data_IF_131788130620
#
_entry.id   IF_131788130620
#
_cell.length_a   1.000
_cell.length_b   1.000
_cell.length_c   1.000
_cell.angle_alpha   90.00
_cell.angle_beta   90.00
_cell.angle_gamma   90.00
#
_symmetry.space_group_name_H-M   'P 1'
#
loop_
_entity.id
_entity.type
_entity.pdbx_description
1 polymer ?
#
# COMPACT_ATOMS: atom_id res chain seq x y z
N UNK A 1 -3.09 6.90 1.30
CA UNK A 1 -3.19 6.48 2.32
C UNK A 1 -4.92 5.44 2.76
N UNK A 2 -4.80 4.31 3.14
CA UNK A 2 -5.80 3.47 3.55
C UNK A 2 -6.02 3.31 4.89
N UNK A 3 -7.47 3.72 4.90
CA UNK A 3 -7.62 3.44 7.04
C UNK A 3 -8.19 2.05 6.82
N UNK A 4 -8.01 0.78 7.88
CA UNK A 4 -8.29 -0.07 8.05
C UNK A 4 -9.09 0.04 9.58
N UNK A 5 -10.14 -1.18 9.56
CA UNK A 5 -10.06 -1.36 11.15
C UNK A 5 -10.38 -3.17 10.96
N UNK A 6 -10.39 -3.75 12.34
CA UNK A 6 -10.97 -4.59 12.95
C UNK A 6 -11.93 -4.57 13.67
N UNK A 7 -12.07 -5.47 14.63
CA UNK A 7 -12.82 -5.47 15.79
C UNK A 7 -12.66 -5.16 17.15
N UNK A 8 -11.22 -5.12 17.11
CA UNK A 8 -10.54 -3.81 18.28
C UNK A 8 -9.12 -3.56 18.16
N UNK A 9 -9.34 -3.24 16.52
CA UNK A 9 -8.36 -2.60 16.64
C UNK A 9 -8.32 -1.33 15.33
N UNK A 10 -7.86 0.23 14.90
CA UNK A 10 -8.03 0.73 13.46
C UNK A 10 -6.67 0.95 13.49
N UNK A 11 -6.23 1.23 12.18
CA UNK A 11 -4.72 1.48 11.78
C UNK A 11 -4.83 2.60 9.90
N UNK A 12 -3.98 3.19 10.09
CA UNK A 12 -3.95 3.77 9.03
C UNK A 12 -2.14 3.21 8.40
N UNK A 13 -2.24 3.23 6.90
CA UNK A 13 -1.55 3.14 5.90
C UNK A 13 -1.40 3.34 5.07
N UNK A 14 0.26 4.52 5.67
CA UNK A 14 0.66 5.46 4.75
C UNK A 14 1.58 5.59 3.55
N UNK A 15 1.16 5.06 2.39
CA UNK A 15 2.17 4.62 1.42
C UNK A 15 2.57 6.03 0.57
N UNK A 16 3.81 6.33 0.78
CA UNK A 16 4.46 7.02 -0.42
C UNK A 16 5.68 6.19 -1.99
N UNK A 17 5.40 7.29 -2.76
CA UNK A 17 5.08 6.72 -4.37
C UNK A 17 5.49 7.37 -5.31
N UNK A 18 5.55 6.79 -6.44
CA UNK A 18 5.43 7.75 -7.43
C UNK A 18 4.48 6.97 -8.61
N UNK A 19 3.33 7.38 -8.97
CA UNK A 19 2.83 7.46 -10.19
C UNK A 19 3.15 7.97 -11.41
N UNK A 20 3.49 6.75 -12.37
CA UNK A 20 4.39 7.22 -13.39
C UNK A 20 3.21 7.27 -14.85
N UNK A 21 2.54 8.62 -15.10
CA UNK A 21 1.33 9.09 -16.58
C UNK A 21 2.12 8.77 -17.57
N UNK A 22 1.80 7.90 -18.37
CA UNK A 22 2.42 8.00 -19.46
C UNK A 22 1.62 7.63 -20.85
N UNK A 23 1.22 7.86 -22.17
CA UNK A 23 0.82 8.03 -23.23
C UNK A 23 1.03 6.86 -24.12
N UNK A 24 0.41 5.54 -24.31
CA UNK A 24 0.96 4.45 -24.59
C UNK A 24 0.09 4.07 -25.80
N UNK A 25 0.20 3.80 -27.05
CA UNK A 25 -0.55 3.14 -27.70
C UNK A 25 -2.05 3.90 -28.38
N UNK A 26 -2.46 5.43 -27.65
CA UNK A 26 -3.47 6.12 -27.72
C UNK A 26 -4.33 5.79 -26.42
N UNK A 27 -3.84 4.76 -25.46
CA UNK A 27 -4.37 5.01 -23.70
C UNK A 27 -3.23 5.81 -22.74
N UNK A 28 -4.06 6.23 -21.70
CA UNK A 28 -3.12 6.61 -20.36
C UNK A 28 -2.75 5.68 -19.85
N UNK A 29 -1.44 5.43 -19.48
CA UNK A 29 -1.23 4.34 -18.44
C UNK A 29 -0.36 5.07 -17.41
N UNK A 30 -0.87 4.08 -16.13
CA UNK A 30 -0.46 4.36 -15.16
C UNK A 30 0.55 3.12 -14.35
N UNK A 31 1.63 3.30 -13.87
CA UNK A 31 2.83 2.74 -13.70
C UNK A 31 2.56 3.62 -12.17
N UNK A 32 2.61 2.23 -11.17
CA UNK A 32 2.99 2.76 -9.95
C UNK A 32 4.39 1.82 -9.01
N UNK A 33 5.12 3.19 -8.25
CA UNK A 33 6.39 2.62 -8.10
C UNK A 33 5.93 3.06 -5.93
N UNK A 34 6.76 2.29 -5.06
CA UNK A 34 6.64 2.46 -4.32
C UNK A 34 7.76 2.36 -3.30
N UNK A 35 8.29 3.77 -2.15
CA UNK A 35 8.98 4.04 -1.23
C UNK A 35 9.52 3.19 -0.14
N UNK A 36 8.21 4.10 0.98
CA UNK A 36 8.30 4.23 2.25
C UNK A 36 6.34 3.75 2.31
N UNK A 37 6.17 2.90 3.30
CA UNK A 37 4.89 2.77 4.28
C UNK A 37 5.68 3.55 5.46
N UNK A 38 3.97 3.96 6.14
CA UNK A 38 4.43 4.14 7.48
C UNK A 38 2.64 3.38 8.12
N UNK A 39 2.91 3.03 9.22
CA UNK A 39 1.51 2.61 10.01
C UNK A 39 1.32 3.38 10.88
N UNK A 40 -0.06 3.74 11.38
CA UNK A 40 -0.35 4.67 12.69
C UNK A 40 -1.71 3.24 12.89
N UNK A 41 -1.68 3.34 14.65
CA UNK A 41 -2.51 2.55 15.08
C UNK A 41 -3.14 3.74 16.41
N UNK A 42 -4.25 2.95 16.58
CA UNK A 42 -5.42 3.25 17.85
C UNK A 42 -4.31 2.76 18.99
N UNK A 43 -3.85 1.79 19.16
CA UNK A 43 -2.93 1.04 20.21
C UNK A 43 -2.10 1.64 20.05
N UNK A 44 -0.85 1.05 21.25
CA UNK A 44 0.38 1.51 21.76
C UNK A 44 0.91 0.66 21.07
N UNK A 45 1.42 0.17 19.58
CA UNK A 45 1.83 -1.04 18.82
C UNK A 45 2.38 -0.12 17.93
N UNK A 46 3.69 -0.24 18.03
CA UNK A 46 4.52 0.20 16.85
C UNK A 46 4.89 -0.85 15.29
N UNK A 47 4.62 -0.73 14.64
CA UNK A 47 4.49 -1.80 13.41
C UNK A 47 5.52 -0.84 12.54
N UNK A 48 6.55 -1.14 12.09
CA UNK A 48 7.47 -1.03 10.94
C UNK A 48 7.66 -2.19 9.30
N UNK A 49 7.50 -1.49 8.18
CA UNK A 49 8.27 -2.09 7.61
C UNK A 49 9.42 -1.02 6.50
N UNK A 50 10.14 -2.73 6.00
CA UNK A 50 10.81 -1.75 5.35
C UNK A 50 10.97 -0.92 4.12
N UNK A 51 11.57 -0.30 3.82
CA UNK A 51 11.78 0.46 3.09
C UNK A 51 11.64 -0.56 1.29
N UNK A 52 12.31 -1.68 1.52
CA UNK A 52 12.65 -2.60 0.79
C UNK A 52 12.03 -3.51 0.51
N UNK A 53 11.11 -4.01 1.27
CA UNK A 53 9.86 -4.40 1.34
C UNK A 53 8.43 -3.73 0.81
N UNK A 54 8.30 -2.56 1.25
CA UNK A 54 7.58 -1.45 0.24
C UNK A 54 8.09 -1.47 -1.22
N UNK A 55 8.89 -1.25 -1.47
CA UNK A 55 9.59 -1.32 -2.92
C UNK A 55 9.38 -2.34 -3.70
N UNK A 56 9.42 -3.99 -2.74
CA UNK A 56 9.61 -5.39 -3.89
C UNK A 56 7.53 -5.33 -4.02
N UNK A 57 6.99 -4.51 -3.94
CA UNK A 57 5.29 -4.09 -4.28
C UNK A 57 6.00 -3.35 -5.92
N UNK A 58 5.22 -3.84 -7.17
CA UNK A 58 5.51 -3.61 -8.47
C UNK A 58 4.40 -4.12 -9.41
N UNK A 59 3.44 -3.37 -8.94
CA UNK A 59 2.41 -3.43 -9.71
C UNK A 59 2.71 -3.66 -11.64
N UNK A 60 1.53 -4.12 -12.35
CA UNK A 60 2.13 -3.89 -13.61
C UNK A 60 1.01 -2.53 -14.16
N UNK A 61 1.86 -1.58 -15.65
CA UNK A 61 1.24 -0.50 -15.63
C UNK A 61 -0.87 -0.96 -16.06
N UNK A 62 -1.48 -0.15 -15.46
CA UNK A 62 -2.69 0.34 -15.88
C UNK A 62 -3.12 0.80 -16.96
N UNK A 63 -4.39 0.43 -17.61
CA UNK A 63 -5.05 1.49 -18.53
C UNK A 63 -5.70 2.42 -17.57
N UNK A 64 -5.55 3.52 -17.50
CA UNK A 64 -6.34 4.92 -17.22
C UNK A 64 -7.45 5.51 -17.73
N UNK A 65 -8.60 5.51 -16.98
CA UNK A 65 -9.62 5.93 -17.48
C UNK A 65 -9.73 7.22 -17.61
N UNK A 66 -10.03 8.33 -18.65
CA UNK A 66 -10.17 9.75 -18.56
C UNK A 66 -11.39 10.04 -18.67
N UNK A 67 -12.01 11.11 -17.84
CA UNK A 67 -13.15 11.73 -18.10
C UNK A 67 -12.93 13.11 -17.77
N UNK A 68 -13.81 14.19 -18.17
CA UNK A 68 -14.41 15.64 -18.23
C UNK A 68 -15.56 15.39 -17.43
N UNK A 69 -15.35 15.97 -16.25
CA UNK A 69 -16.13 16.24 -14.82
C UNK A 69 -16.26 17.71 -14.46
N UNK A 70 -17.64 18.08 -14.80
CA UNK A 70 -17.58 19.77 -14.81
C UNK A 70 -16.26 20.35 -14.91
N UNK A 71 -16.15 20.39 -15.96
CA UNK A 71 -14.52 20.88 -16.58
C UNK A 71 -13.33 20.49 -16.17
N UNK A 72 -12.90 19.67 -15.01
CA UNK A 72 -11.43 19.23 -14.60
C UNK A 72 -11.36 17.34 -15.03
N UNK A 73 -10.50 17.60 -15.54
CA UNK A 73 -9.77 16.34 -15.35
C UNK A 73 -10.50 14.74 -14.16
N UNK A 74 -11.54 13.87 -14.56
CA UNK A 74 -11.25 12.51 -13.72
C UNK A 74 -10.75 11.52 -14.37
N UNK A 75 -9.75 11.11 -13.35
CA UNK A 75 -8.76 9.88 -13.83
C UNK A 75 -9.04 8.34 -12.38
N UNK A 76 -9.54 7.19 -13.55
CA UNK A 76 -9.65 5.96 -12.92
C UNK A 76 -8.54 5.37 -12.79
N UNK A 77 -7.89 4.39 -11.97
CA UNK A 77 -7.27 3.55 -12.25
C UNK A 77 -8.06 2.36 -11.88
N UNK A 78 -7.94 0.81 -12.53
CA UNK A 78 -8.37 -0.15 -12.34
C UNK A 78 -7.35 -0.84 -11.01
N UNK A 79 -7.88 -1.57 -10.02
CA UNK A 79 -7.36 -2.47 -9.50
C UNK A 79 -6.54 -3.87 -10.00
N UNK A 80 -5.10 -3.32 -9.22
CA UNK A 80 -4.19 -4.63 -10.28
C UNK A 80 -3.65 -4.85 -9.43
N UNK A 81 -3.70 -6.78 -9.10
CA UNK A 81 -3.75 -7.38 -8.19
C UNK A 81 -2.01 -7.70 -8.58
N UNK A 82 -1.61 -7.49 -7.10
CA UNK A 82 0.06 -7.90 -7.00
C UNK A 82 0.50 -8.56 -5.93
N UNK A 83 1.10 -9.51 -6.50
CA UNK A 83 2.05 -10.29 -5.35
C UNK A 83 2.77 -9.82 -4.37
N UNK A 84 3.09 -9.92 -3.04
CA UNK A 84 4.04 -9.73 -2.29
C UNK A 84 4.48 -10.44 -1.20
N UNK A 85 5.79 -10.82 -1.18
CA UNK A 85 5.56 -12.10 -0.32
C UNK A 85 5.73 -13.43 -0.97
N UNK A 86 5.27 -13.45 -2.05
CA UNK A 86 4.34 -14.63 -2.79
C UNK A 86 4.23 -14.45 -4.34
N UNK A 87 4.54 -15.47 -5.27
CA UNK A 87 4.64 -15.69 -6.55
C UNK A 87 3.16 -16.20 -6.96
N UNK A 88 2.56 -15.27 -7.97
CA UNK A 88 1.13 -15.31 -8.35
C UNK A 88 1.39 -15.98 -10.12
N UNK A 89 0.91 -16.79 -10.68
CA UNK A 89 1.12 -17.19 -12.11
C UNK A 89 -0.06 -16.65 -12.65
N UNK A 90 -0.83 -15.85 -12.01
CA UNK A 90 -1.98 -15.02 -12.58
C UNK A 90 -2.62 -14.24 -11.30
N UNK A 91 -2.02 -13.11 -10.70
CA UNK A 91 -2.55 -12.60 -9.71
C UNK A 91 -3.91 -12.02 -9.58
N UNK A 92 -4.61 -12.20 -10.59
CA UNK A 92 -6.31 -11.80 -10.73
C UNK A 92 -6.84 -12.65 -10.43
N UNK A 93 -6.61 -14.13 -10.56
CA UNK A 93 -7.89 -15.53 -10.27
C UNK A 93 -6.95 -16.18 -9.10
N UNK A 94 -5.37 -16.40 -9.10
CA UNK A 94 -5.33 -17.14 -8.26
C UNK A 94 -5.43 -16.97 -6.69
N UNK A 95 -5.85 -18.02 -5.92
CA UNK A 95 -6.10 -17.90 -4.34
C UNK A 95 -5.04 -17.43 -4.00
N UNK A 96 -4.71 -16.72 -2.74
CA UNK A 96 -3.89 -16.50 -1.88
C UNK A 96 -3.96 -17.78 -1.22
N UNK A 97 -3.17 -18.73 -1.16
CA UNK A 97 -2.85 -19.51 -0.04
C UNK A 97 -2.96 -19.65 1.24
N UNK A 98 -3.53 -20.83 2.33
CA UNK A 98 -3.77 -21.25 3.81
C UNK A 98 -2.97 -21.63 4.24
N UNK A 99 -2.07 -22.45 3.68
CA UNK A 99 -0.75 -23.05 4.14
C UNK A 99 0.28 -21.85 4.17
N UNK A 100 1.03 -21.76 5.09
CA UNK A 100 1.91 -20.76 5.56
C UNK A 100 3.44 -21.09 4.33
N UNK A 101 3.65 -22.73 4.75
CA UNK A 101 4.73 -23.45 3.59
C UNK A 101 4.35 -23.75 2.04
N UNK A 102 3.34 -23.13 2.10
CA UNK A 102 3.20 -23.25 0.67
C UNK A 102 4.16 -22.02 -0.55
N UNK A 103 4.84 -22.74 -1.56
CA UNK A 103 6.16 -23.40 -2.12
C UNK A 103 5.91 -21.72 -3.24
N UNK A 104 4.88 -21.21 -2.84
CA UNK A 104 4.96 -19.84 -3.59
C UNK A 104 5.47 -18.74 -2.68
N UNK A 105 5.95 -19.25 -1.94
CA UNK A 105 6.48 -18.05 -0.99
C UNK A 105 7.72 -17.75 -1.43
N UNK A 106 8.24 -15.66 -1.37
CA UNK A 106 9.01 -16.02 -1.71
C UNK A 106 9.87 -14.71 -0.97
N UNK A 107 11.22 -14.50 -0.83
CA UNK A 107 11.66 -13.31 0.06
C UNK A 107 11.87 -12.62 -1.11
N UNK A 108 10.83 -11.44 -0.69
CA UNK A 108 10.60 -9.98 -2.05
C UNK A 108 11.46 -9.22 -1.03
N UNK A 109 12.07 -8.66 -0.12
CA UNK A 109 12.34 -7.83 0.94
C UNK A 109 13.95 -8.17 0.92
N UNK A 110 14.16 -9.28 0.70
CA UNK A 110 15.81 -10.13 0.79
C UNK A 110 16.40 -10.29 1.78
N UNK A 111 15.81 -10.00 2.67
CA UNK A 111 16.43 -9.94 4.54
C UNK A 111 16.48 -11.61 4.83
N UNK A 112 16.23 -12.62 3.80
CA UNK A 112 16.66 -14.17 4.44
C UNK A 112 14.57 -14.85 5.13
N UNK A 113 14.39 -14.23 5.19
CA UNK A 113 12.97 -14.71 5.64
C UNK A 113 11.90 -15.16 4.85
N UNK A 114 11.17 -15.98 4.67
CA UNK A 114 10.00 -16.06 4.15
C UNK A 114 8.59 -14.85 3.89
N UNK A 115 8.48 -14.34 2.77
CA UNK A 115 7.68 -13.24 2.35
C UNK A 115 8.37 -12.22 2.62
N UNK A 116 7.73 -10.94 3.51
CA UNK A 116 7.96 -9.38 3.65
C UNK A 116 8.11 -9.83 5.70
N UNK A 117 8.95 -8.85 5.85
CA UNK A 117 8.88 -8.99 7.29
C UNK A 117 8.61 -7.43 7.83
N UNK A 118 7.38 -7.63 8.49
CA UNK A 118 6.96 -6.61 9.28
C UNK A 118 7.50 -6.75 10.84
N UNK A 119 8.27 -5.74 11.38
CA UNK A 119 8.76 -5.66 13.12
C UNK A 119 7.18 -5.10 13.46
N UNK A 120 7.14 -5.58 15.24
CA UNK A 120 6.39 -5.10 15.88
C UNK A 120 7.03 -5.14 17.24
N UNK A 121 6.58 -4.22 17.62
CA UNK A 121 7.07 -3.26 19.35
C UNK A 121 5.69 -2.50 19.76
N UNK A 122 5.40 -3.96 21.25
CA UNK A 122 4.41 -3.33 21.98
C UNK A 122 5.34 -3.09 23.13
N UNK A 123 6.15 -3.28 23.59
CA UNK A 123 6.84 -2.63 24.27
C UNK A 123 8.32 -3.30 24.75
N UNK A 124 9.63 -2.75 25.08
CA UNK A 124 11.17 -2.69 24.85
C UNK A 124 10.96 -4.29 25.13
N UNK A 125 10.43 -4.96 25.39
CA UNK A 125 10.67 -6.28 26.10
C UNK A 125 9.80 -7.24 25.25
N UNK A 126 8.60 -6.84 24.46
CA UNK A 126 7.87 -7.51 23.22
C UNK A 126 7.82 -6.90 22.33
N UNK A 127 8.57 -7.21 21.54
CA UNK A 127 9.05 -6.84 20.21
C UNK A 127 9.18 -8.13 19.28
N UNK A 128 9.40 -8.12 18.03
CA UNK A 128 9.39 -9.13 17.43
C UNK A 128 9.28 -9.19 15.51
N UNK A 129 9.06 -10.25 14.86
CA UNK A 129 8.58 -9.76 13.96
C UNK A 129 7.53 -10.61 13.02
N UNK A 130 6.71 -10.62 12.26
CA UNK A 130 5.48 -11.10 11.70
C UNK A 130 5.92 -11.10 10.41
N UNK A 131 6.26 -12.46 9.76
CA UNK A 131 5.70 -12.60 7.82
C UNK A 131 5.17 -12.92 7.57
N UNK A 132 4.69 -12.30 6.26
CA UNK A 132 3.30 -11.72 5.58
C UNK A 132 3.86 -12.48 4.17
N UNK A 133 2.91 -12.80 3.22
CA UNK A 133 2.52 -12.68 1.97
C UNK A 133 1.53 -11.84 1.90
N UNK A 134 1.36 -11.13 0.34
CA UNK A 134 -0.21 -10.41 0.75
C UNK A 134 -0.34 -10.25 -1.11
N UNK A 135 -1.69 -10.19 -1.13
CA UNK A 135 -1.86 -9.84 -2.64
C UNK A 135 -2.96 -8.22 -2.15
N UNK A 136 -1.94 -7.62 -2.92
CA UNK A 136 -1.85 -5.79 -3.01
C UNK A 136 -3.26 -5.60 -4.25
N UNK A 137 -4.46 -4.80 -3.71
CA UNK A 137 -5.40 -5.07 -4.85
C UNK A 137 -6.04 -3.31 -4.36
N UNK A 138 -5.03 -2.94 -5.04
CA UNK A 138 -5.64 -1.47 -4.74
C UNK A 138 -5.90 -0.71 -5.89
N UNK A 139 -7.30 -0.01 -5.97
CA UNK A 139 -7.67 1.05 -7.25
C UNK A 139 -8.05 2.72 -6.43
N UNK A 140 -7.91 3.85 -7.41
CA UNK A 140 -8.28 4.91 -6.94
C UNK A 140 -9.07 5.61 -8.21
N UNK A 141 -9.63 7.06 -7.62
CA UNK A 141 -10.44 7.87 -8.39
C UNK A 141 -9.46 9.26 -8.40
N UNK A 142 -9.17 9.99 -8.89
CA UNK A 142 -8.69 11.35 -8.33
C UNK A 142 -8.85 12.59 -9.87
N UNK A 143 -9.58 13.40 -9.33
CA UNK A 143 -9.81 14.54 -9.96
C UNK A 143 -8.56 15.87 -9.67
N UNK A 144 -8.48 16.33 -11.07
CA UNK A 144 -7.77 17.31 -11.34
C UNK A 144 -8.22 18.60 -10.20
N UNK A 145 -6.96 19.14 -9.61
CA UNK A 145 -6.83 20.89 -9.04
C UNK A 145 -6.72 22.04 -9.80
N UNK A 146 -6.87 22.55 -9.26
CA UNK A 146 -6.20 24.26 -9.98
C UNK A 146 -4.84 24.41 -10.20
N UNK A 147 -4.09 23.93 -9.09
CA UNK A 147 -2.68 23.47 -9.25
C UNK A 147 -2.09 22.18 -9.49
N UNK A 148 -2.99 21.62 -10.34
CA UNK A 148 -2.30 20.46 -10.97
C UNK A 148 -2.21 19.28 -10.35
N UNK A 149 -2.76 19.43 -8.80
CA UNK A 149 -2.48 17.73 -8.21
C UNK A 149 -3.89 16.94 -8.81
N UNK A 150 -3.53 15.98 -8.54
CA UNK A 150 -4.89 14.98 -8.55
C UNK A 150 -5.55 14.46 -7.24
N UNK A 151 -6.40 14.64 -6.79
CA UNK A 151 -6.78 14.32 -5.21
C UNK A 151 -8.55 13.51 -5.30
N UNK A 152 -8.21 12.37 -4.62
CA UNK A 152 -9.24 11.41 -4.49
C UNK A 152 -8.87 10.22 -3.51
N UNK A 153 -9.69 9.45 -3.79
CA UNK A 153 -9.64 8.55 -3.09
C UNK A 153 -9.30 7.14 -3.69
N UNK A 154 -8.65 5.98 -2.10
CA UNK A 154 -8.47 4.85 -2.84
C UNK A 154 -9.01 3.32 -2.24
N UNK A 155 -9.96 2.93 -2.90
CA UNK A 155 -10.75 1.43 -2.65
C UNK A 155 -9.02 0.62 -2.38
N UNK A 156 -9.22 -0.14 -1.56
CA UNK A 156 -8.31 -1.12 -1.66
C UNK A 156 -9.19 -2.07 -0.81
N UNK A 157 -9.14 -3.82 -1.85
CA UNK A 157 -9.15 -5.44 -1.32
C UNK A 157 -8.34 -6.03 -1.27
N UNK A 158 -7.15 -5.65 -0.71
CA UNK A 158 -5.95 -6.75 -0.78
C UNK A 158 -6.37 -7.31 0.33
N UNK A 159 -5.32 -9.09 0.40
CA UNK A 159 -5.79 -9.90 0.77
C UNK A 159 -4.41 -9.89 1.73
N UNK A 160 -4.21 -10.86 3.09
CA UNK A 160 -2.81 -11.53 3.12
C UNK A 160 -2.71 -12.64 4.11
N UNK A 161 -1.80 -13.17 4.67
CA UNK A 161 -1.58 -14.69 4.92
C UNK A 161 -0.15 -13.93 5.74
N UNK A 162 -0.52 -14.92 7.04
CA UNK A 162 0.90 -14.76 8.21
C UNK A 162 1.26 -15.83 7.80
N UNK A 163 2.30 -15.88 7.17
CA UNK A 163 3.41 -17.01 7.23
C UNK A 163 4.25 -17.42 8.47
N UNK A 164 4.03 -16.64 9.47
CA UNK A 164 4.92 -17.22 10.68
C UNK A 164 5.08 -15.51 11.85
N UNK A 165 5.91 -16.18 12.57
CA UNK A 165 6.50 -14.81 13.62
C UNK A 165 7.68 -15.39 14.36
N UNK A 166 8.68 -14.25 14.42
CA UNK A 166 9.34 -14.70 15.61
C UNK A 166 8.86 -14.60 17.03
N UNK A 167 8.11 -14.44 17.32
CA UNK A 167 7.21 -14.47 18.81
C UNK A 167 5.65 -15.30 18.39
N UNK A 168 5.36 -16.14 19.21
CA UNK A 168 3.97 -16.68 18.56
C UNK A 168 2.68 -15.78 18.64
N UNK A 169 3.00 -14.94 19.42
CA UNK A 169 1.85 -14.18 20.43
C UNK A 169 1.36 -13.08 19.43
N UNK A 170 2.40 -12.98 18.46
CA UNK A 170 2.43 -11.98 17.09
C UNK A 170 1.55 -12.62 15.95
N UNK A 171 0.82 -13.73 16.20
CA UNK A 171 0.62 -14.77 14.85
C UNK A 171 -0.96 -14.57 15.37
N UNK A 172 -1.54 -13.57 14.80
CA UNK A 172 -3.20 -12.80 14.94
C UNK A 172 -4.27 -13.04 13.42
N UNK A 173 -5.03 -13.58 13.60
CA UNK A 173 -6.09 -13.43 12.32
C UNK A 173 -7.17 -12.50 12.54
N UNK A 174 -6.03 -10.70 12.24
CA UNK A 174 -7.01 -9.92 12.51
C UNK A 174 -7.77 -9.88 11.36
N UNK A 175 -9.05 -9.70 10.77
CA UNK A 175 -9.65 -9.70 9.42
C UNK A 175 -9.81 -8.05 9.72
N UNK A 176 -9.04 -7.53 8.88
CA UNK A 176 -8.60 -6.13 8.17
C UNK A 176 -9.83 -5.85 7.42
N UNK A 177 -10.69 -4.91 7.79
CA UNK A 177 -10.99 -4.46 6.19
C UNK A 177 -11.34 -3.01 6.20
N UNK A 178 -11.16 -2.51 5.31
CA UNK A 178 -11.43 -0.96 5.24
C UNK A 178 -12.27 -0.26 5.29
N UNK A 179 -11.92 0.76 6.20
CA UNK A 179 -13.13 1.66 6.86
C UNK A 179 -14.29 2.38 5.40
N UNK A 180 -15.58 1.71 5.35
CA UNK A 180 -16.25 2.27 4.29
C UNK A 180 -16.52 3.68 3.95
N UNK A 181 -16.08 4.30 4.97
CA UNK A 181 -15.62 6.18 4.30
C UNK A 181 -14.59 6.47 3.83
N UNK A 182 -14.35 6.15 2.43
CA UNK A 182 -13.71 6.51 1.68
C UNK A 182 -12.73 7.68 2.05
N UNK A 183 -13.49 9.13 2.42
CA UNK A 183 -12.67 9.91 2.80
C UNK A 183 -11.34 9.99 3.55
N UNK A 184 -11.49 8.83 4.58
CA UNK A 184 -10.80 8.24 5.49
C UNK A 184 -9.25 7.54 4.46
N UNK A 185 -9.91 7.29 3.78
CA UNK A 185 -8.70 6.66 2.40
C UNK A 185 -8.53 7.35 0.96
N UNK A 186 -7.66 8.87 1.22
CA UNK A 186 -7.03 9.92 0.68
C UNK A 186 -6.24 9.05 0.07
N UNK A 187 -6.34 9.29 -1.37
CA UNK A 187 -4.77 9.99 -2.64
C UNK A 187 -4.33 10.87 -2.77
N UNK A 188 -3.39 11.77 -3.31
CA UNK A 188 -2.71 13.17 -3.30
C UNK A 188 -1.47 12.72 -4.24
N UNK A 189 -1.60 13.24 -5.52
CA UNK A 189 -1.08 12.61 -6.77
C UNK A 189 -0.44 14.15 -7.14
N UNK A 190 0.87 15.01 -6.76
CA UNK A 190 1.45 15.65 -6.88
C UNK A 190 2.97 15.91 -8.14
N UNK A 191 2.55 16.54 -9.33
CA UNK A 191 3.66 16.73 -10.13
C UNK A 191 4.77 16.95 -9.43
N UNK A 192 6.18 16.09 -9.98
CA UNK A 192 6.96 16.22 -9.25
C UNK A 192 8.08 16.49 -10.91
N UNK A 193 9.57 16.43 -10.02
CA UNK A 193 10.37 16.12 -11.47
C UNK A 193 10.94 14.92 -11.86
N UNK A 194 11.02 14.40 -12.50
CA UNK A 194 11.01 13.36 -13.53
C UNK A 194 12.61 12.80 -13.10
N UNK A 195 13.17 13.85 -11.92
CA UNK A 195 14.91 13.23 -11.41
C UNK A 195 15.10 12.92 -10.13
N UNK A 196 13.78 13.15 -9.04
CA UNK A 196 13.13 13.00 -8.10
C UNK A 196 13.41 10.99 -7.60
N UNK A 197 14.06 10.91 -6.84
CA UNK A 197 13.67 9.20 -6.62
C UNK A 197 13.43 9.47 -5.23
N UNK A 198 13.27 8.38 -4.20
CA UNK A 198 12.67 7.96 -3.37
C UNK A 198 13.38 8.68 -1.97
N UNK A 199 15.00 8.88 -1.99
CA UNK A 199 15.32 9.56 -1.25
C UNK A 199 14.74 10.78 -1.35
N UNK A 200 15.36 11.52 -2.34
CA UNK A 200 14.33 12.95 -2.32
C UNK A 200 12.96 13.26 -2.12
N UNK A 201 11.93 11.96 -2.76
CA UNK A 201 10.65 12.32 -2.23
C UNK A 201 10.16 12.02 -0.58
N UNK A 202 11.01 11.51 0.42
CA UNK A 202 11.11 11.14 1.36
C UNK A 202 11.74 12.26 2.07
N UNK A 203 12.85 12.91 1.71
CA UNK A 203 13.22 14.56 1.90
C UNK A 203 12.28 15.17 2.21
N UNK A 204 11.15 15.33 1.37
CA UNK A 204 10.32 16.35 0.56
C UNK A 204 9.30 16.31 1.32
N UNK A 205 8.40 14.78 1.09
CA UNK A 205 7.04 14.72 1.70
C UNK A 205 6.79 15.64 2.75
N UNK A 206 7.12 16.05 3.97
CA UNK A 206 6.77 16.85 4.82
C UNK A 206 6.14 17.90 4.51
N UNK A 207 6.90 18.96 3.50
CA UNK A 207 6.70 19.69 2.86
C UNK A 207 5.56 19.93 2.16
N UNK A 208 5.11 18.89 1.16
CA UNK A 208 4.32 18.85 0.22
C UNK A 208 3.21 18.44 0.52
N UNK A 209 3.07 17.79 1.23
CA UNK A 209 1.61 16.33 1.54
C UNK A 209 1.29 16.98 2.84
N UNK A 210 -0.07 16.97 3.11
CA UNK A 210 -0.51 16.94 4.51
C UNK A 210 0.09 16.55 5.51
N UNK A 211 -0.27 16.95 6.42
CA UNK A 211 -0.15 16.07 7.96
C UNK A 211 -0.09 14.39 8.49
N UNK A 212 -0.05 13.91 8.12
CA UNK A 212 -0.31 12.13 8.62
C UNK A 212 -1.64 12.48 9.51
N UNK A 213 -2.75 11.99 9.25
CA UNK A 213 -3.99 12.10 10.50
C UNK A 213 -3.74 10.94 11.13
N UNK A 214 -4.69 11.18 12.77
CA UNK A 214 -4.35 10.56 13.36
C UNK A 214 -5.61 9.47 13.37
N UNK A 215 -5.43 8.39 14.28
CA UNK A 215 -6.38 7.71 14.40
C UNK A 215 -7.69 7.66 15.18
N UNK A 216 -8.45 7.89 14.58
CA UNK A 216 -9.64 8.83 15.80
C UNK A 216 -11.10 8.62 15.26
N UNK A 217 -11.40 7.53 14.85
CA UNK A 217 -12.58 7.20 14.38
C UNK A 217 -12.76 5.97 15.25
#
# INVERSE_FOLDING_TARGET
MVAYQSTDMKTLIISYGFTDLAMKDGSLMATESFCHAEHRGDQPIETTISDAATSAIKPIAAKVDVSLRNGKLHLERPPTPTGIGIEFADPANDALPTDPNDPRTVDDDGDGNPGITVHVKVTEELQGDIYIARREIFQYEVTQQKNLSLIGTVTDNSEQLIIGASNPMFITRAEWIQVPDLNKSPIVLLPVEQSWDCAKLMEQSPQIFPAVPTVDW
#
